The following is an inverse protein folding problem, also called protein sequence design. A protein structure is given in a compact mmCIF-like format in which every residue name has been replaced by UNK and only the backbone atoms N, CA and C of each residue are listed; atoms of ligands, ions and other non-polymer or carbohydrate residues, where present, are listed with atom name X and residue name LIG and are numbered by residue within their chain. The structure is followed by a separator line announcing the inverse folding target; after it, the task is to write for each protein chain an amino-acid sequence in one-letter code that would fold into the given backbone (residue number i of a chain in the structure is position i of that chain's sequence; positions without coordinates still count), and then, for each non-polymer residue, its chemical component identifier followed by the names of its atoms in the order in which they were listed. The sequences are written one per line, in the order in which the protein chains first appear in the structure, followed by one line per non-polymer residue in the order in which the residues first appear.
data_IF_512899689168
#
_entry.id   IF_512899689168
#
_cell.length_a   1.000
_cell.length_b   1.000
_cell.length_c   1.000
_cell.angle_alpha   90.00
_cell.angle_beta   90.00
_cell.angle_gamma   90.00
#
_symmetry.space_group_name_H-M   'P 1'
#
loop_
_entity.id
_entity.type
_entity.pdbx_description
1 polymer ?
#
# COMPACT_ATOMS: atom_id res chain seq x y z
N UNK A 1 4.48 5.10 -11.20
CA UNK A 1 4.17 3.01 -12.05
C UNK A 1 5.39 2.38 -11.02
N UNK A 2 4.90 1.40 -10.66
CA UNK A 2 5.67 0.38 -9.98
C UNK A 2 5.87 -0.38 -10.88
N UNK A 3 7.51 -0.40 -11.30
CA UNK A 3 7.94 -1.12 -12.38
C UNK A 3 8.38 -2.27 -11.95
N UNK A 4 8.00 -3.47 -12.02
CA UNK A 4 8.05 -5.01 -12.00
C UNK A 4 9.38 -4.98 -12.95
N UNK A 5 10.50 -4.95 -12.36
CA UNK A 5 11.72 -5.32 -13.17
C UNK A 5 11.55 -6.55 -13.98
N UNK A 6 11.75 -6.70 -15.66
CA UNK A 6 11.65 -8.27 -15.92
C UNK A 6 13.40 -8.31 -15.65
N UNK A 7 13.30 -9.30 -14.75
CA UNK A 7 14.66 -9.86 -15.31
C UNK A 7 14.96 -10.80 -16.44
N UNK A 8 15.52 -10.67 -17.34
CA UNK A 8 15.41 -11.11 -18.24
C UNK A 8 15.65 -12.85 -17.63
N UNK A 9 14.43 -13.84 -18.76
CA UNK A 9 13.99 -15.20 -18.68
C UNK A 9 14.58 -16.27 -17.38
N UNK A 10 13.63 -15.78 -16.30
CA UNK A 10 12.70 -16.72 -16.02
C UNK A 10 11.42 -17.23 -16.09
N UNK A 11 11.14 -18.09 -16.72
CA UNK A 11 10.08 -18.50 -17.24
C UNK A 11 9.44 -19.00 -15.83
N UNK A 12 8.69 -17.98 -15.81
CA UNK A 12 7.80 -18.75 -14.46
C UNK A 12 6.45 -19.46 -14.78
N UNK A 13 6.54 -20.82 -14.26
CA UNK A 13 5.66 -21.88 -14.11
C UNK A 13 4.44 -21.12 -14.35
N UNK A 14 3.56 -22.01 -14.96
CA UNK A 14 2.06 -21.89 -14.85
C UNK A 14 1.56 -21.56 -13.63
N UNK A 15 1.96 -21.93 -12.59
CA UNK A 15 0.94 -22.07 -11.08
C UNK A 15 1.71 -20.50 -10.22
N UNK A 16 2.68 -20.16 -10.55
CA UNK A 16 3.29 -18.80 -9.88
C UNK A 16 2.47 -17.49 -10.90
N UNK A 17 2.60 -18.04 -12.17
CA UNK A 17 1.93 -16.87 -12.84
C UNK A 17 -0.06 -16.78 -12.71
N UNK A 18 -0.30 -18.25 -12.20
CA UNK A 18 -1.81 -17.86 -11.94
C UNK A 18 -1.69 -17.43 -10.68
N UNK A 19 -0.84 -17.69 -9.66
CA UNK A 19 -0.99 -17.11 -8.05
C UNK A 19 -0.90 -15.45 -8.14
N UNK A 20 0.08 -14.85 -9.16
CA UNK A 20 0.78 -13.97 -8.86
C UNK A 20 -0.94 -13.24 -9.60
N UNK A 21 -1.61 -13.69 -11.02
CA UNK A 21 -2.74 -12.93 -11.41
C UNK A 21 -4.02 -12.97 -10.41
N UNK A 22 -4.13 -14.05 -9.82
CA UNK A 22 -5.18 -14.18 -8.57
C UNK A 22 -5.06 -12.96 -7.65
N UNK A 23 -3.47 -12.70 -7.39
CA UNK A 23 -3.30 -12.18 -5.88
C UNK A 23 -3.17 -10.65 -6.64
N UNK A 24 -3.07 -10.31 -8.05
CA UNK A 24 -3.11 -8.59 -7.99
C UNK A 24 -4.03 -7.83 -8.36
N UNK A 25 -5.27 -7.89 -8.36
CA UNK A 25 -6.36 -7.10 -8.09
C UNK A 25 -6.34 -6.27 -6.38
N UNK A 26 -5.60 -7.45 -5.84
CA UNK A 26 -5.74 -6.63 -4.65
C UNK A 26 -4.72 -6.49 -3.96
N UNK A 27 -3.32 -5.79 -5.15
CA UNK A 27 -2.40 -5.22 -4.79
C UNK A 27 -2.03 -3.95 -5.54
N UNK A 28 -1.46 -2.98 -4.17
CA UNK A 28 -1.89 -1.50 -4.65
C UNK A 28 -0.33 -0.95 -4.72
N UNK A 29 -0.47 -0.25 -5.42
CA UNK A 29 0.86 1.11 -5.20
C UNK A 29 0.52 2.28 -4.13
N UNK A 30 1.73 2.11 -3.18
CA UNK A 30 1.94 3.34 -2.12
C UNK A 30 2.92 4.07 -2.11
N UNK A 31 2.73 5.29 -2.04
CA UNK A 31 3.26 6.64 -1.82
C UNK A 31 3.31 7.13 -0.89
N UNK A 32 4.66 7.39 -0.56
CA UNK A 32 3.96 8.11 1.05
C UNK A 32 4.81 10.01 0.28
N UNK A 33 4.34 11.00 1.31
CA UNK A 33 4.73 11.99 1.46
C UNK A 33 4.91 13.10 1.92
N UNK A 34 5.81 13.68 2.50
CA UNK A 34 6.23 14.40 3.64
C UNK A 34 6.47 16.11 3.49
N UNK A 35 6.09 16.63 3.84
CA UNK A 35 6.52 18.51 3.85
C UNK A 35 6.67 18.48 2.16
N UNK A 36 5.27 17.92 1.08
CA UNK A 36 5.53 17.84 -0.19
C UNK A 36 6.34 17.48 -0.87
N UNK A 37 7.19 16.27 0.23
CA UNK A 37 8.48 15.68 -0.44
C UNK A 37 8.03 14.25 -0.83
N UNK A 38 7.97 13.60 -1.67
CA UNK A 38 8.02 11.74 -1.74
C UNK A 38 9.18 11.41 -0.85
N UNK A 39 8.84 10.44 -0.36
CA UNK A 39 9.51 10.06 0.58
C UNK A 39 10.37 8.44 0.10
N UNK A 40 8.91 7.56 0.41
CA UNK A 40 8.99 5.96 -0.20
C UNK A 40 7.95 5.50 -0.78
N UNK A 41 8.60 4.98 -2.26
CA UNK A 41 7.60 4.25 -3.25
C UNK A 41 7.40 3.24 -2.77
N UNK A 42 6.12 2.13 -2.27
CA UNK A 42 6.20 0.75 -2.26
C UNK A 42 5.28 0.33 -2.60
N UNK A 43 4.62 -0.80 -1.88
CA UNK A 43 3.32 -1.78 -2.44
C UNK A 43 2.67 -1.81 -0.97
N UNK A 44 1.45 -2.01 -1.11
CA UNK A 44 0.63 -2.85 -0.15
C UNK A 44 -0.14 -3.64 -0.95
N UNK A 45 -1.47 -4.64 0.25
CA UNK A 45 -2.38 -5.73 -0.04
C UNK A 45 -3.35 -5.02 0.39
N UNK A 46 -4.55 -4.86 -0.07
CA UNK A 46 -6.09 -5.41 0.56
C UNK A 46 -6.11 -6.32 1.20
N UNK A 47 -6.24 -6.46 2.40
CA UNK A 47 -6.76 -7.15 3.33
C UNK A 47 -8.40 -7.12 3.77
N UNK A 48 -9.27 -6.33 3.68
CA UNK A 48 -10.53 -6.34 4.24
C UNK A 48 -11.05 -5.14 3.09
N UNK A 49 -12.36 -4.89 2.99
CA UNK A 49 -13.49 -3.91 2.53
C UNK A 49 -15.09 -4.26 3.00
N UNK A 50 -15.18 -3.05 3.76
CA UNK A 50 -16.54 -2.76 4.61
C UNK A 50 -17.46 -2.37 3.40
N UNK A 51 -18.56 -2.61 3.82
CA UNK A 51 -19.59 -1.27 2.67
C UNK A 51 -20.66 -0.96 3.76
N UNK A 52 -20.85 0.03 3.48
CA UNK A 52 -21.92 1.03 4.88
C UNK A 52 -22.56 1.76 4.31
N UNK A 53 -23.64 1.92 4.16
CA UNK A 53 -24.22 2.79 3.37
C UNK A 53 -24.28 3.57 1.61
N UNK A 54 -23.37 2.04 0.93
CA UNK A 54 -23.12 2.34 -0.22
C UNK A 54 -21.31 3.03 -0.45
N UNK A 55 -20.56 3.42 0.41
CA UNK A 55 -19.73 4.13 0.64
C UNK A 55 -18.63 2.32 1.05
N UNK A 56 -17.43 2.39 0.58
CA UNK A 56 -16.71 0.78 0.50
C UNK A 56 -15.30 1.72 0.90
N UNK A 57 -14.89 1.31 2.89
CA UNK A 57 -13.72 1.12 3.23
C UNK A 57 -13.00 0.04 3.41
N UNK A 58 -12.02 -0.19 2.50
CA UNK A 58 -10.73 -0.97 2.17
C UNK A 58 -9.75 -0.54 2.91
N UNK A 59 -9.01 -1.64 3.81
CA UNK A 59 -7.89 -1.86 4.45
C UNK A 59 -6.84 -2.63 3.91
N UNK A 60 -5.61 -1.29 3.94
CA UNK A 60 -4.66 -1.81 3.01
C UNK A 60 -3.67 -2.18 4.12
N UNK A 61 -2.62 -3.50 4.36
CA UNK A 61 -1.56 -4.04 5.02
C UNK A 61 0.05 -3.64 4.00
N UNK A 62 0.34 -2.94 4.53
CA UNK A 62 2.05 -2.24 3.74
C UNK A 62 3.31 -1.94 5.46
N UNK A 63 4.38 -1.94 4.79
CA UNK A 63 5.08 -1.72 6.22
C UNK A 63 5.51 -0.32 6.61
N UNK A 64 6.14 -0.34 7.54
CA UNK A 64 6.23 1.07 8.51
C UNK A 64 6.92 2.13 7.64
N UNK A 65 8.00 1.36 6.52
CA UNK A 65 9.44 1.76 6.40
C UNK A 65 8.60 2.85 5.31
N UNK A 66 7.64 2.67 4.93
CA UNK A 66 7.03 3.74 3.76
C UNK A 66 6.46 4.82 4.68
N UNK A 67 5.81 4.79 5.97
CA UNK A 67 5.62 6.02 6.74
C UNK A 67 6.90 7.39 6.87
N UNK A 68 8.26 6.57 7.00
CA UNK A 68 9.72 7.39 7.18
C UNK A 68 9.68 7.69 8.26
N UNK A 69 9.48 6.48 9.54
CA UNK A 69 9.65 7.00 10.62
C UNK A 69 11.02 6.18 10.85
N UNK A 70 11.98 7.35 12.15
CA UNK A 70 12.90 5.94 12.18
C UNK A 70 12.19 4.59 13.29
N UNK A 71 13.24 3.89 13.73
CA UNK A 71 12.65 3.10 14.53
C UNK A 71 12.86 3.80 15.96
N UNK A 72 13.72 4.64 16.24
CA UNK A 72 13.94 5.77 17.31
C UNK A 72 13.14 6.21 17.80
N UNK A 73 11.86 6.87 17.06
CA UNK A 73 10.95 7.87 17.09
C UNK A 73 9.69 7.32 17.72
N UNK A 74 9.13 6.22 17.49
CA UNK A 74 8.22 5.64 17.89
C UNK A 74 6.83 6.05 17.56
N UNK A 75 6.61 7.41 16.78
CA UNK A 75 5.47 8.13 16.34
C UNK A 75 5.62 8.13 15.15
N UNK A 76 4.60 8.40 14.64
CA UNK A 76 4.48 9.16 13.09
C UNK A 76 4.74 10.42 13.24
N UNK A 77 5.13 11.20 12.27
CA UNK A 77 5.21 12.88 11.82
C UNK A 77 4.30 13.20 11.60
N UNK A 78 3.27 14.19 11.84
CA UNK A 78 2.64 14.64 11.94
C UNK A 78 1.81 15.41 10.23
N UNK A 79 3.35 15.17 9.51
CA UNK A 79 2.83 15.81 8.03
C UNK A 79 2.75 14.77 6.98
N UNK A 80 2.56 13.43 7.61
CA UNK A 80 2.95 12.20 6.46
C UNK A 80 1.49 12.45 5.47
N UNK A 81 1.46 12.18 4.47
CA UNK A 81 0.65 12.12 3.63
C UNK A 81 0.29 10.61 2.60
N UNK A 82 -0.57 9.84 2.51
CA UNK A 82 -0.20 8.86 1.95
C UNK A 82 -1.20 8.42 0.70
N UNK A 83 -0.88 8.22 -0.96
CA UNK A 83 -1.32 8.39 -1.97
C UNK A 83 -1.62 6.85 -2.20
N UNK A 84 -2.75 6.40 -2.45
CA UNK A 84 -2.54 4.90 -2.67
C UNK A 84 -3.05 4.65 -4.24
N UNK A 85 -2.85 3.94 -5.13
CA UNK A 85 -2.90 3.85 -6.56
C UNK A 85 -3.78 2.43 -6.90
N UNK A 86 -4.52 2.26 -7.43
CA UNK A 86 -5.30 1.04 -7.77
C UNK A 86 -4.84 0.39 -8.97
N UNK A 87 -5.03 -0.87 -9.46
CA UNK A 87 -4.73 -1.15 -10.66
C UNK A 87 -5.37 -1.10 -11.46
N UNK A 88 -6.68 -0.08 -11.47
CA UNK A 88 -7.24 0.18 -12.36
C UNK A 88 -6.75 1.60 -12.54
N UNK A 89 -5.84 2.33 -12.01
CA UNK A 89 -5.26 3.70 -11.97
C UNK A 89 -6.06 4.45 -11.41
N UNK A 90 -7.11 4.75 -10.30
CA UNK A 90 -7.17 5.21 -9.45
C UNK A 90 -6.46 5.63 -8.81
N UNK A 91 -6.67 6.67 -7.74
CA UNK A 91 -6.04 7.10 -6.83
C UNK A 91 -6.94 7.48 -5.39
N UNK A 92 -6.23 7.34 -4.59
CA UNK A 92 -7.13 7.69 -2.99
C UNK A 92 -6.40 8.49 -2.14
N UNK A 93 -6.55 9.11 -1.67
CA UNK A 93 -5.69 9.57 -0.08
C UNK A 93 -5.93 8.97 0.80
N UNK A 94 -4.77 8.02 0.97
CA UNK A 94 -4.83 6.82 2.51
C UNK A 94 -4.95 7.59 4.11
N UNK A 95 -5.51 6.95 4.73
CA UNK A 95 -5.93 7.17 6.00
C UNK A 95 -4.47 6.36 6.93
N UNK A 96 -3.31 6.53 7.58
CA UNK A 96 -2.75 5.20 8.51
C UNK A 96 -3.58 5.45 9.78
N UNK A 97 -4.50 4.14 10.07
CA UNK A 97 -5.19 3.45 11.00
C UNK A 97 -4.25 2.70 11.73
N UNK A 98 -3.89 1.99 12.00
CA UNK A 98 -2.41 1.52 12.84
C UNK A 98 -1.52 1.13 12.38
N UNK A 99 -0.47 0.67 13.12
CA UNK A 99 1.05 0.54 13.13
C UNK A 99 1.74 -0.04 13.94
N UNK A 100 2.92 -1.00 13.78
CA UNK A 100 3.36 -1.35 14.52
C UNK A 100 5.13 -1.23 13.86
N UNK A 101 5.98 -0.40 14.54
CA UNK A 101 6.97 -0.47 14.43
C UNK A 101 8.08 -1.96 14.85
N UNK A 102 7.78 -2.18 15.99
CA UNK A 102 8.57 -3.57 15.97
C UNK A 102 8.13 -4.65 14.78
N UNK A 103 6.86 -4.83 14.20
CA UNK A 103 7.13 -5.98 12.96
C UNK A 103 7.19 -5.17 11.78
N UNK A 104 7.38 -4.05 11.90
CA UNK A 104 6.85 -3.11 10.06
C UNK A 104 6.04 -3.36 9.51
N UNK A 105 5.07 -3.40 10.34
CA UNK A 105 3.37 -3.72 9.84
C UNK A 105 2.68 -1.79 9.48
N UNK A 106 2.05 -1.88 8.86
CA UNK A 106 1.04 -0.47 9.22
C UNK A 106 -0.55 -0.60 8.63
N UNK A 107 -1.54 -0.63 8.45
CA UNK A 107 -2.76 -0.54 7.78
C UNK A 107 -2.78 0.77 7.41
N UNK A 108 -3.42 1.07 6.37
CA UNK A 108 -3.80 2.72 5.89
C UNK A 108 -5.40 2.07 4.91
N UNK A 109 -6.42 3.10 5.49
CA UNK A 109 -7.64 2.70 5.03
C UNK A 109 -8.09 3.80 3.51
N UNK A 110 -8.78 3.59 3.13
CA UNK A 110 -9.09 4.45 1.35
C UNK A 110 -10.99 4.34 1.55
N UNK A 111 -11.16 5.54 1.25
CA UNK A 111 -12.74 5.22 0.81
C UNK A 111 -13.40 5.27 -0.34
N UNK A 112 -13.85 4.89 -0.72
CA UNK A 112 -14.80 5.06 -1.83
C UNK A 112 -16.26 5.05 -2.41
N UNK A 113 -16.91 5.84 -3.12
CA UNK A 113 -18.37 6.09 -3.29
C UNK A 113 -18.58 4.98 -4.68
#
# INVERSE_FOLDING_TARGET
AFTIRRHSDMELDIDTKRAALKASPSVVSVVSYKGGKMMFPGSGTIIDCEEVNGTYTSTILTSTTLLGSSPESNTLQDDIKVNVFLVDGKSFTGCVSAYDFHFNIATICITSD
#
